data_IF_256474378097
#
_entry.id   IF_256474378097
#
_cell.length_a   1.000
_cell.length_b   1.000
_cell.length_c   1.000
_cell.angle_alpha   90.00
_cell.angle_beta   90.00
_cell.angle_gamma   90.00
#
_symmetry.space_group_name_H-M   'P 1'
#
loop_
_entity.id
_entity.type
_entity.pdbx_description
1 polymer ?
#
# COMPACT_ATOMS: atom_id res chain seq x y z
N UNK A 1 16.30 5.65 -4.03
CA UNK A 1 15.53 6.39 -3.19
C UNK A 1 14.58 7.11 -4.26
N UNK A 2 15.05 7.80 -4.80
CA UNK A 2 14.08 9.03 -6.27
C UNK A 2 13.08 8.11 -6.88
N UNK A 3 13.65 7.19 -7.13
CA UNK A 3 12.21 6.21 -7.63
C UNK A 3 11.23 5.60 -7.02
N UNK A 4 11.50 5.73 -5.68
CA UNK A 4 10.42 5.12 -4.63
C UNK A 4 9.40 6.48 -4.70
N UNK A 5 10.26 7.37 -4.27
CA UNK A 5 9.32 8.80 -3.98
C UNK A 5 8.52 8.90 -5.17
N UNK A 6 9.10 9.02 -6.23
CA UNK A 6 8.41 9.47 -7.68
C UNK A 6 7.11 8.30 -7.47
N UNK A 7 7.21 7.00 -7.10
CA UNK A 7 6.66 5.95 -7.19
C UNK A 7 5.21 6.45 -6.14
N UNK A 8 5.49 6.55 -4.70
CA UNK A 8 4.63 6.90 -3.99
C UNK A 8 3.79 8.22 -4.19
N UNK A 9 4.91 9.41 -4.28
CA UNK A 9 3.88 10.31 -5.08
C UNK A 9 2.87 10.56 -6.35
N UNK A 10 3.34 9.73 -7.37
CA UNK A 10 2.58 8.92 -8.32
C UNK A 10 0.70 8.47 -7.64
N UNK A 11 1.03 7.72 -6.74
CA UNK A 11 -0.12 6.76 -6.53
C UNK A 11 -0.90 8.01 -5.47
N UNK A 12 -0.15 9.02 -4.37
CA UNK A 12 -0.92 9.60 -4.11
C UNK A 12 -1.95 10.75 -4.90
N UNK A 13 -1.12 10.78 -6.36
CA UNK A 13 -1.61 12.03 -7.38
C UNK A 13 -3.35 11.07 -7.91
N UNK A 14 -2.69 9.86 -7.91
CA UNK A 14 -3.79 8.82 -8.14
C UNK A 14 -4.95 8.90 -7.75
N UNK A 15 -4.61 8.69 -6.34
CA UNK A 15 -6.15 8.94 -5.39
C UNK A 15 -6.52 10.54 -5.42
N UNK A 16 -6.25 11.69 -5.75
CA UNK A 16 -6.83 12.59 -6.32
C UNK A 16 -7.34 13.00 -7.49
N UNK A 17 -6.72 12.35 -8.51
CA UNK A 17 -7.14 11.97 -10.04
C UNK A 17 -7.41 10.53 -10.11
N UNK A 18 -8.65 10.44 -9.71
CA UNK A 18 -8.97 8.75 -9.76
C UNK A 18 -8.84 8.28 -11.01
N UNK A 19 -8.55 7.12 -12.19
CA UNK A 19 -8.76 6.46 -13.02
C UNK A 19 -9.11 5.32 -13.23
N UNK A 20 -9.83 4.79 -13.27
CA UNK A 20 -10.48 3.05 -13.68
C UNK A 20 -9.31 2.05 -13.95
N UNK A 21 -8.69 2.69 -14.53
CA UNK A 21 -7.16 1.64 -14.69
C UNK A 21 -5.94 2.49 -14.79
N UNK A 22 -4.92 1.93 -14.40
CA UNK A 22 -3.71 2.37 -14.00
C UNK A 22 -2.91 3.19 -15.34
N UNK A 23 -3.23 2.02 -16.23
CA UNK A 23 -2.30 1.99 -17.55
C UNK A 23 -3.25 3.60 -18.42
N UNK A 24 -4.07 3.96 -17.90
CA UNK A 24 -4.61 4.88 -18.20
C UNK A 24 -4.38 6.60 -18.38
N UNK A 25 -3.27 6.45 -17.02
CA UNK A 25 -2.95 7.72 -16.83
C UNK A 25 -1.54 8.34 -17.89
N UNK A 26 -1.30 7.25 -18.72
CA UNK A 26 0.13 7.21 -19.84
C UNK A 26 -0.59 7.07 -21.26
N UNK A 27 -2.46 6.91 -21.29
CA UNK A 27 -2.94 6.92 -22.65
C UNK A 27 -2.97 8.10 -23.11
N UNK A 28 -3.38 8.13 -24.42
CA UNK A 28 -3.40 9.03 -25.39
C UNK A 28 -4.69 10.23 -24.75
N UNK A 29 -5.81 9.58 -24.69
CA UNK A 29 -7.05 9.98 -24.26
C UNK A 29 -7.21 10.85 -23.06
N UNK A 30 -6.16 10.08 -21.91
CA UNK A 30 -6.54 10.09 -20.52
C UNK A 30 -5.76 11.14 -19.94
N UNK A 31 -3.85 11.13 -20.40
CA UNK A 31 -2.98 11.53 -20.06
C UNK A 31 -2.86 12.50 -19.26
N UNK A 32 -2.03 12.07 -17.78
CA UNK A 32 -2.38 13.23 -16.61
C UNK A 32 -0.55 13.47 -16.94
N UNK A 33 -0.45 14.41 -17.40
CA UNK A 33 0.98 15.08 -17.84
C UNK A 33 1.88 14.91 -16.56
N UNK A 34 1.46 15.69 -15.24
CA UNK A 34 2.04 15.25 -14.38
C UNK A 34 2.09 14.22 -13.62
N UNK A 35 1.66 13.10 -14.23
CA UNK A 35 2.34 11.44 -13.76
C UNK A 35 3.20 11.37 -14.76
N UNK A 36 2.88 11.38 -16.46
CA UNK A 36 3.14 10.44 -17.21
C UNK A 36 4.36 11.25 -17.71
N UNK A 37 5.15 12.38 -17.16
CA UNK A 37 6.21 12.97 -17.46
C UNK A 37 7.05 12.93 -16.06
N UNK A 38 6.57 12.27 -15.50
CA UNK A 38 7.49 11.86 -13.81
C UNK A 38 7.87 10.73 -13.94
N UNK A 39 7.54 9.41 -14.40
CA UNK A 39 7.50 7.90 -14.12
C UNK A 39 6.76 7.69 -15.37
N UNK A 40 7.61 6.96 -16.42
CA UNK A 40 7.04 6.15 -17.48
C UNK A 40 6.35 4.94 -16.67
N UNK A 41 5.35 4.83 -17.39
CA UNK A 41 4.52 3.28 -17.34
C UNK A 41 4.86 2.22 -17.03
N UNK A 42 5.58 1.71 -17.95
CA UNK A 42 7.23 0.26 -17.39
C UNK A 42 7.59 0.41 -16.39
N UNK A 43 7.98 1.86 -15.38
CA UNK A 43 8.67 2.03 -14.92
C UNK A 43 7.45 1.40 -13.85
N UNK A 44 6.75 2.16 -13.66
CA UNK A 44 5.50 2.19 -12.20
C UNK A 44 4.74 0.81 -12.50
N UNK A 45 4.94 0.43 -13.00
CA UNK A 45 4.23 -1.01 -13.51
C UNK A 45 5.54 -2.34 -12.68
N UNK A 46 6.31 -2.42 -13.12
CA UNK A 46 7.52 -2.71 -12.97
C UNK A 46 7.50 -2.29 -11.28
N UNK A 47 7.70 -1.69 -10.85
CA UNK A 47 7.93 -1.43 -9.45
C UNK A 47 6.55 -1.75 -8.37
N UNK A 48 5.44 -1.70 -8.93
CA UNK A 48 4.56 -2.15 -8.65
C UNK A 48 4.45 -3.61 -8.37
N UNK A 49 5.36 -4.10 -9.47
CA UNK A 49 5.36 -5.41 -9.09
C UNK A 49 6.60 -6.54 -8.09
N UNK A 50 7.59 -5.89 -7.85
CA UNK A 50 9.00 -5.71 -7.41
C UNK A 50 8.90 -5.29 -6.08
N UNK A 51 8.02 -4.42 -5.00
CA UNK A 51 7.92 -3.57 -3.91
C UNK A 51 7.46 -5.00 -2.70
N UNK A 52 8.73 -4.61 -2.43
CA UNK A 52 8.72 -5.64 -1.22
C UNK A 52 8.93 -4.67 -0.06
N UNK A 53 7.91 -5.44 1.41
CA UNK A 53 8.32 -4.43 2.49
C UNK A 53 9.18 -5.40 3.66
N UNK A 54 9.18 -6.50 3.47
CA UNK A 54 9.97 -7.44 4.44
C UNK A 54 10.75 -8.20 3.28
N UNK A 55 11.70 -9.17 4.07
CA UNK A 55 12.79 -10.67 3.58
C UNK A 55 12.06 -11.73 3.61
N UNK A 56 11.65 -11.69 2.17
CA UNK A 56 10.94 -13.30 2.01
C UNK A 56 11.63 -14.31 2.20
N UNK A 57 13.07 -14.54 2.31
CA UNK A 57 13.43 -15.43 2.61
C UNK A 57 13.75 -15.85 4.22
N UNK A 58 13.35 -14.98 4.89
CA UNK A 58 13.51 -15.66 6.29
C UNK A 58 12.23 -15.38 6.98
N UNK A 59 11.22 -14.58 6.31
CA UNK A 59 9.66 -14.56 7.01
C UNK A 59 8.73 -15.59 6.33
N UNK A 60 8.98 -16.23 5.20
CA UNK A 60 7.83 -16.95 4.14
C UNK A 60 7.95 -18.53 5.43
N UNK A 61 6.68 -19.06 6.02
CA UNK A 61 6.95 -19.77 6.89
C UNK A 61 6.00 -20.74 6.25
N UNK A 62 6.03 -22.37 6.03
CA UNK A 62 4.94 -23.00 5.73
C UNK A 62 3.57 -22.90 6.54
N UNK A 63 2.39 -23.10 6.08
CA UNK A 63 1.24 -22.81 6.87
C UNK A 63 0.56 -23.11 7.54
N UNK A 64 1.28 -24.90 8.38
CA UNK A 64 1.47 -25.85 9.02
C UNK A 64 2.39 -24.88 10.47
N UNK A 65 3.51 -24.50 9.97
CA UNK A 65 4.13 -23.63 11.51
C UNK A 65 3.42 -23.04 12.27
N UNK A 66 3.48 -23.31 13.60
CA UNK A 66 2.65 -22.18 14.67
C UNK A 66 3.34 -21.16 14.56
N UNK A 67 3.89 -20.61 13.94
CA UNK A 67 4.65 -18.95 13.98
C UNK A 67 4.29 -18.36 12.25
N UNK A 68 3.51 -19.38 11.54
CA UNK A 68 3.17 -18.79 10.70
C UNK A 68 2.14 -17.78 10.71
N UNK A 69 2.60 -16.37 10.24
CA UNK A 69 1.81 -14.76 10.13
C UNK A 69 1.19 -14.74 8.94
N UNK A 70 0.14 -14.81 8.30
CA UNK A 70 -0.68 -14.71 7.24
C UNK A 70 -0.36 -13.33 7.05
N UNK A 71 0.36 -12.06 7.81
CA UNK A 71 0.79 -10.27 7.27
C UNK A 71 1.82 -10.88 7.61
N UNK A 72 2.96 -11.73 7.33
CA UNK A 72 4.25 -11.03 7.17
C UNK A 72 4.72 -11.03 6.11
N UNK A 73 4.07 -10.27 4.96
CA UNK A 73 4.96 -9.38 4.69
C UNK A 73 5.31 -8.05 4.30
N UNK A 74 3.92 -7.67 5.49
CA UNK A 74 4.28 -6.01 5.80
C UNK A 74 4.39 -5.52 6.99
N UNK A 75 5.02 -6.25 8.05
CA UNK A 75 5.14 -5.84 9.56
C UNK A 75 5.94 -4.53 9.63
N UNK A 76 7.37 -4.59 8.61
CA UNK A 76 8.06 -3.40 9.00
C UNK A 76 7.00 -1.97 8.79
N UNK A 77 6.35 -2.09 7.43
CA UNK A 77 5.16 -1.29 7.33
C UNK A 77 4.23 -0.83 7.98
N UNK A 78 3.64 -1.52 8.76
CA UNK A 78 3.03 -1.34 9.75
C UNK A 78 3.61 -0.86 10.69
N UNK A 79 4.51 -1.01 11.35
CA UNK A 79 5.27 -0.49 12.46
C UNK A 79 5.83 0.88 12.21
N UNK A 80 6.15 0.71 10.98
CA UNK A 80 6.76 2.34 10.32
C UNK A 80 5.41 3.41 10.76
N UNK A 81 4.39 2.99 10.11
CA UNK A 81 3.28 3.57 10.10
C UNK A 81 2.45 3.82 11.74
N UNK A 82 2.57 2.87 12.73
CA UNK A 82 2.06 3.12 13.89
C UNK A 82 2.67 3.78 14.71
N UNK A 83 4.45 3.64 14.87
CA UNK A 83 5.59 4.59 14.90
C UNK A 83 5.18 6.06 14.45
N UNK A 84 4.30 6.68 13.27
CA UNK A 84 4.26 7.93 12.83
C UNK A 84 3.14 8.49 13.17
N UNK A 85 2.10 7.51 13.80
CA UNK A 85 0.43 7.77 14.55
C UNK A 85 0.46 7.66 16.02
N UNK A 86 1.34 7.80 16.72
CA UNK A 86 1.42 7.31 17.94
C UNK A 86 1.88 8.56 18.55
N UNK A 87 2.88 9.52 17.44
CA UNK A 87 3.90 10.70 17.36
C UNK A 87 2.54 12.23 17.75
N UNK A 88 0.78 11.71 17.21
CA UNK A 88 0.47 12.70 17.10
C UNK A 88 -0.50 12.65 18.98
N UNK A 89 -0.86 13.73 19.00
CA UNK A 89 -1.24 13.80 20.38
C UNK A 89 -2.76 13.33 20.81
N UNK A 90 -3.17 12.67 21.20
CA UNK A 90 -4.48 12.50 20.99
C UNK A 90 -6.16 13.06 21.58
N UNK A 91 -7.01 13.45 21.27
CA UNK A 91 -7.84 13.98 21.52
C UNK A 91 -8.86 13.58 22.85
N UNK A 92 -9.24 14.57 23.32
CA UNK A 92 -10.23 14.06 24.62
C UNK A 92 -11.15 12.96 24.25
N UNK A 93 -11.71 13.05 22.83
CA UNK A 93 -12.77 11.89 22.12
C UNK A 93 -12.38 11.41 21.42
N UNK A 94 -11.87 10.01 21.65
CA UNK A 94 -12.08 9.15 20.95
C UNK A 94 -12.86 8.03 20.38
N UNK A 95 -12.80 7.18 18.91
CA UNK A 95 -13.45 6.13 18.82
C UNK A 95 -12.96 5.53 18.05
N UNK A 96 -13.27 3.88 18.16
CA UNK A 96 -12.67 2.56 18.10
C UNK A 96 -14.08 2.50 16.82
N UNK A 97 -13.30 2.07 15.44
CA UNK A 97 -14.45 1.39 14.60
C UNK A 97 -13.11 0.50 14.00
N UNK A 98 -13.85 -0.71 13.04
CA UNK A 98 -13.24 -1.60 12.03
C UNK A 98 -13.23 -0.46 10.83
N UNK A 99 -12.16 -0.67 9.89
CA UNK A 99 -12.41 -0.64 8.70
C UNK A 99 -11.90 -1.31 7.75
N UNK A 100 -13.11 -1.82 6.93
CA UNK A 100 -12.52 -2.92 5.69
C UNK A 100 -11.92 -2.24 4.52
N UNK A 101 -10.70 -2.53 4.00
CA UNK A 101 -10.31 -2.40 3.13
C UNK A 101 -10.58 -3.61 1.36
N UNK A 102 -11.53 -3.03 1.13
CA UNK A 102 -11.86 -4.06 -0.30
C UNK A 102 -10.98 -4.51 -0.97
N UNK A 103 -10.63 -6.08 -0.96
CA UNK A 103 -9.73 -6.74 -2.04
C UNK A 103 -10.48 -8.20 -2.55
N UNK A 104 -10.50 -8.37 -3.61
CA UNK A 104 -10.59 -9.64 -4.72
C UNK A 104 -9.50 -10.65 -5.28
N UNK A 105 -9.24 -11.56 -3.87
CA UNK A 105 -7.83 -12.33 -4.87
C UNK A 105 -8.70 -13.95 -4.20
N UNK A 106 -8.09 -15.37 -4.54
CA UNK A 106 -7.89 -15.93 -4.40
C UNK A 106 -7.45 -16.59 -2.68
N UNK A 107 -7.13 -15.36 -2.42
CA UNK A 107 -6.34 -15.39 -0.62
C UNK A 107 -7.64 -15.24 0.46
N UNK A 108 -7.60 -15.82 1.23
CA UNK A 108 -8.65 -16.49 2.50
C UNK A 108 -8.80 -15.34 3.37
N UNK A 109 -8.21 -14.34 3.00
CA UNK A 109 -7.94 -12.58 3.55
C UNK A 109 -8.93 -12.07 3.04
N UNK A 110 -10.26 -11.92 3.44
CA UNK A 110 -11.80 -11.05 2.83
C UNK A 110 -11.49 -9.38 3.58
N UNK A 111 -10.68 -9.78 4.63
CA UNK A 111 -10.89 -8.82 5.47
C UNK A 111 -9.32 -8.12 5.71
N UNK A 112 -8.32 -7.03 5.77
CA UNK A 112 -7.48 -6.68 6.71
C UNK A 112 -8.17 -5.48 7.37
N UNK A 113 -8.68 -5.92 9.09
CA UNK A 113 -9.02 -4.89 9.67
C UNK A 113 -7.58 -4.22 10.28
N UNK A 114 -7.94 -3.21 9.70
CA UNK A 114 -7.07 -2.10 10.48
C UNK A 114 -7.85 -1.17 11.58
N UNK A 115 -7.28 -1.48 12.83
CA UNK A 115 -7.84 -1.02 13.82
C UNK A 115 -6.95 0.68 13.52
N UNK A 116 -7.84 2.01 13.39
CA UNK A 116 -7.47 3.29 13.17
C UNK A 116 -8.36 4.15 14.44
N UNK A 117 -7.64 4.42 15.58
CA UNK A 117 -7.88 4.75 16.59
C UNK A 117 -7.56 6.28 15.95
N UNK A 118 -8.66 7.28 15.76
CA UNK A 118 -8.13 8.73 15.44
C UNK A 118 -8.13 9.70 16.85
#
# INVERSE_FOLDING_TARGET
MQDTELFVGTLVKMGIIPLPRFRMYWSADFRVDSIANRLTRNRFMETMCYLHFNDNWQTILDRDDPNYDRLCKIPPLLEMFRKCCVKTENEEIQCVDEQLIAYKRKTQAQAIYTLQAK
#
